data_IF_805565074825
#
_entry.id   IF_805565074825
#
_cell.length_a   1.000
_cell.length_b   1.000
_cell.length_c   1.000
_cell.angle_alpha   90.00
_cell.angle_beta   90.00
_cell.angle_gamma   90.00
#
_symmetry.space_group_name_H-M   'P 1'
#
loop_
_entity.id
_entity.type
_entity.pdbx_description
1 polymer ?
#
# COMPACT_ATOMS: atom_id res chain seq x y z
N UNK A 1 -23.64 22.09 -4.69
CA UNK A 1 -22.61 21.73 -5.30
C UNK A 1 -22.21 20.27 -3.99
N UNK A 2 -22.52 20.29 -2.54
CA UNK A 2 -22.84 19.04 -1.89
C UNK A 2 -24.42 18.13 -2.14
N UNK A 3 -25.10 19.71 -1.75
CA UNK A 3 -26.25 18.81 -2.10
C UNK A 3 -27.21 18.21 -3.43
N UNK A 4 -25.95 18.78 -5.03
CA UNK A 4 -25.95 17.99 -5.88
C UNK A 4 -25.72 16.96 -5.98
N UNK A 5 -24.52 16.68 -5.41
CA UNK A 5 -23.64 15.61 -5.20
C UNK A 5 -24.43 14.75 -4.65
N UNK A 6 -25.36 14.93 -3.20
CA UNK A 6 -26.00 13.82 -2.67
C UNK A 6 -27.35 13.43 -3.34
N UNK A 7 -27.70 13.98 -4.15
CA UNK A 7 -28.92 14.40 -5.52
C UNK A 7 -28.88 12.94 -5.96
N UNK A 8 -27.25 13.27 -6.68
CA UNK A 8 -26.91 12.38 -8.20
C UNK A 8 -26.75 11.46 -7.33
N UNK A 9 -26.11 10.83 -6.30
CA UNK A 9 -25.45 9.93 -5.60
C UNK A 9 -26.94 8.49 -5.28
N UNK A 10 -27.96 9.42 -4.46
CA UNK A 10 -28.93 9.34 -4.20
C UNK A 10 -29.66 8.47 -5.40
N UNK A 11 -29.94 9.22 -6.42
CA UNK A 11 -30.66 8.69 -7.94
C UNK A 11 -29.99 7.21 -8.17
N UNK A 12 -28.93 7.53 -8.24
CA UNK A 12 -27.95 6.43 -8.66
C UNK A 12 -28.03 5.09 -7.81
N UNK A 13 -27.94 5.57 -6.39
CA UNK A 13 -28.33 4.20 -5.70
C UNK A 13 -29.48 4.01 -5.18
N UNK A 14 -30.99 4.69 -5.64
CA UNK A 14 -32.47 4.39 -5.74
C UNK A 14 -32.72 3.62 -7.01
N UNK A 15 -31.85 3.62 -7.83
CA UNK A 15 -31.91 2.96 -8.93
C UNK A 15 -31.17 1.48 -8.61
N UNK A 16 -30.23 1.48 -8.27
CA UNK A 16 -29.66 0.30 -8.33
C UNK A 16 -30.26 -0.78 -6.79
N UNK A 17 -30.84 0.03 -5.52
CA UNK A 17 -31.70 -1.19 -4.98
C UNK A 17 -32.96 -0.47 -5.17
N UNK A 18 -33.95 -0.79 -5.59
CA UNK A 18 -35.12 -1.32 -5.88
C UNK A 18 -35.79 -1.06 -4.92
N UNK A 19 -36.80 -0.29 -4.62
CA UNK A 19 -37.58 0.18 -4.06
C UNK A 19 -38.30 -0.89 -3.12
N UNK A 20 -38.08 -1.11 -2.09
CA UNK A 20 -37.73 -1.31 -0.61
C UNK A 20 -39.74 -0.90 -0.62
N UNK A 21 -40.70 -1.52 -0.77
CA UNK A 21 -42.19 -0.35 0.11
C UNK A 21 -42.49 -1.33 1.24
N UNK A 22 -42.66 -0.58 1.99
CA UNK A 22 -43.15 -0.81 3.38
C UNK A 22 -44.82 -1.34 3.30
N UNK A 23 -45.21 -2.64 3.95
CA UNK A 23 -46.06 -3.52 5.00
C UNK A 23 -45.52 -4.86 5.02
N UNK A 24 -45.89 -5.53 6.61
CA UNK A 24 -46.43 -6.52 7.14
C UNK A 24 -45.06 -6.83 7.93
N UNK A 25 -45.38 -6.77 8.88
CA UNK A 25 -44.89 -7.39 10.50
C UNK A 25 -46.03 -8.54 10.30
N UNK A 26 -45.33 -9.64 10.18
CA UNK A 26 -45.73 -11.12 10.15
C UNK A 26 -46.30 -11.78 9.05
N UNK A 27 -44.95 -12.78 8.96
CA UNK A 27 -45.03 -13.66 7.89
C UNK A 27 -43.74 -14.69 8.34
N UNK A 28 -44.40 -16.20 8.21
CA UNK A 28 -43.52 -17.26 8.84
C UNK A 28 -41.69 -16.91 7.87
N UNK A 29 -40.68 -17.35 8.55
CA UNK A 29 -39.55 -17.96 8.14
C UNK A 29 -39.84 -18.67 6.77
N UNK A 30 -39.82 -18.07 5.58
CA UNK A 30 -39.75 -18.69 4.71
C UNK A 30 -37.91 -18.63 4.89
N UNK A 31 -37.39 -19.78 4.19
CA UNK A 31 -35.88 -19.68 4.33
C UNK A 31 -35.07 -18.78 3.26
N UNK A 32 -34.44 -17.85 3.86
CA UNK A 32 -34.08 -17.14 3.12
C UNK A 32 -32.79 -17.66 2.55
N UNK A 33 -33.35 -17.67 0.85
CA UNK A 33 -32.66 -17.18 -0.26
C UNK A 33 -31.27 -16.19 0.18
N UNK A 34 -30.23 -16.42 0.65
CA UNK A 34 -29.07 -15.71 0.05
C UNK A 34 -29.31 -14.55 -1.00
N UNK A 35 -29.07 -13.67 -0.78
CA UNK A 35 -29.14 -12.14 -2.09
C UNK A 35 -27.84 -12.98 -2.82
N UNK A 36 -28.06 -13.19 -3.96
CA UNK A 36 -27.49 -12.87 -5.05
C UNK A 36 -26.15 -12.18 -4.96
N UNK A 37 -25.00 -12.58 -5.49
CA UNK A 37 -23.95 -11.77 -4.93
C UNK A 37 -23.63 -10.77 -6.18
N UNK A 38 -23.78 -9.59 -5.72
CA UNK A 38 -23.38 -8.50 -6.79
C UNK A 38 -22.01 -8.95 -7.71
N UNK A 39 -22.24 -8.66 -8.80
CA UNK A 39 -20.89 -8.95 -10.15
C UNK A 39 -20.54 -8.30 -9.82
N UNK A 40 -19.09 -8.21 -10.60
CA UNK A 40 -18.27 -6.81 -11.23
C UNK A 40 -18.14 -6.95 -12.80
N UNK A 41 -17.92 -5.98 -13.34
CA UNK A 41 -18.44 -6.37 -14.98
C UNK A 41 -17.14 -7.61 -15.34
N UNK A 42 -16.20 -7.97 -15.18
CA UNK A 42 -15.78 -9.60 -15.71
C UNK A 42 -16.26 -11.07 -15.19
N UNK A 43 -17.46 -10.47 -14.28
CA UNK A 43 -18.23 -11.65 -13.44
C UNK A 43 -17.41 -12.37 -12.35
N UNK A 44 -16.87 -11.39 -11.67
CA UNK A 44 -16.40 -11.73 -10.54
C UNK A 44 -17.25 -11.41 -9.28
N UNK A 45 -17.22 -11.67 -7.89
CA UNK A 45 -18.35 -11.04 -7.03
C UNK A 45 -17.32 -9.84 -6.72
N UNK A 46 -18.23 -9.13 -6.30
CA UNK A 46 -17.31 -7.53 -5.56
C UNK A 46 -17.52 -7.98 -4.04
N UNK A 47 -17.97 -8.76 -3.54
CA UNK A 47 -17.72 -9.25 -2.04
C UNK A 47 -16.85 -10.15 -2.56
N UNK A 48 -15.86 -9.88 -1.79
CA UNK A 48 -15.11 -11.17 -1.46
C UNK A 48 -14.46 -11.87 -0.25
N UNK A 49 -14.09 -12.97 0.07
CA UNK A 49 -13.87 -13.40 1.42
C UNK A 49 -12.52 -12.77 1.56
N UNK A 50 -12.67 -12.39 2.95
CA UNK A 50 -11.30 -11.39 3.61
C UNK A 50 -11.40 -11.42 5.38
N UNK A 51 -10.64 -11.79 5.85
CA UNK A 51 -10.26 -11.77 7.24
C UNK A 51 -11.11 -10.85 8.29
N UNK A 52 -10.57 -10.65 9.31
CA UNK A 52 -10.84 -9.24 10.23
C UNK A 52 -10.42 -8.24 10.20
N UNK A 53 -9.25 -8.10 9.24
CA UNK A 53 -8.40 -7.47 9.32
C UNK A 53 -8.51 -6.38 7.87
N UNK A 54 -9.82 -7.14 6.74
CA UNK A 54 -10.10 -6.57 4.96
C UNK A 54 -8.82 -7.41 4.51
N UNK A 55 -7.73 -8.29 4.95
CA UNK A 55 -7.59 -9.16 4.43
C UNK A 55 -7.92 -10.43 3.16
N UNK A 56 -7.59 -10.27 1.63
CA UNK A 56 -7.70 -11.28 1.01
C UNK A 56 -7.48 -12.72 1.60
N UNK A 57 -8.68 -13.60 1.64
CA UNK A 57 -8.58 -15.45 2.25
C UNK A 57 -8.37 -16.24 0.96
N UNK A 58 -7.51 -15.86 -0.10
CA UNK A 58 -8.22 -16.90 -1.30
C UNK A 58 -7.11 -17.98 -1.35
N UNK A 59 -7.24 -19.48 -1.52
CA UNK A 59 -6.35 -20.59 -1.70
C UNK A 59 -5.37 -20.34 -2.43
N UNK A 60 -4.30 -20.53 -1.41
CA UNK A 60 -2.92 -20.35 -2.26
C UNK A 60 -2.23 -21.35 -3.61
N UNK A 61 -1.71 -21.40 -4.61
CA UNK A 61 -1.36 -22.13 -5.36
C UNK A 61 -1.01 -23.25 -4.84
N UNK A 62 -1.37 -24.19 -5.17
CA UNK A 62 -0.80 -25.95 -4.23
C UNK A 62 -1.71 -26.01 -3.27
N UNK A 63 -2.22 -25.26 -2.85
CA UNK A 63 -2.94 -25.41 -1.04
C UNK A 63 -4.43 -25.96 -1.43
N UNK A 64 -4.99 -26.98 -0.55
CA UNK A 64 -6.47 -27.18 -0.54
C UNK A 64 -7.14 -25.56 -0.20
N UNK A 65 -8.58 -26.39 -0.61
CA UNK A 65 -9.19 -24.73 0.23
C UNK A 65 -9.51 -24.57 1.99
N UNK A 66 -8.93 -26.29 2.66
CA UNK A 66 -9.20 -26.37 3.78
C UNK A 66 -7.88 -25.54 4.58
N UNK A 67 -6.97 -25.20 3.90
CA UNK A 67 -5.74 -24.63 4.06
C UNK A 67 -5.99 -22.96 4.40
N UNK A 68 -6.71 -22.80 3.73
CA UNK A 68 -7.35 -20.94 3.71
C UNK A 68 -7.72 -21.03 5.24
N UNK A 69 -8.25 -21.79 5.89
CA UNK A 69 -8.87 -21.66 7.57
C UNK A 69 -7.62 -21.71 8.41
N UNK A 70 -8.03 -21.45 9.46
CA UNK A 70 -7.37 -21.44 10.73
C UNK A 70 -7.86 -22.97 11.31
N UNK A 71 -7.00 -23.58 12.53
CA UNK A 71 -7.64 -24.21 12.96
C UNK A 71 -9.47 -23.80 13.86
N UNK A 72 -9.30 -22.84 14.21
CA UNK A 72 -10.66 -21.55 14.63
C UNK A 72 -11.61 -22.03 13.33
N UNK A 73 -11.64 -21.96 12.43
CA UNK A 73 -12.63 -21.75 11.26
C UNK A 73 -12.41 -20.61 11.22
N UNK A 74 -11.22 -19.71 11.28
CA UNK A 74 -11.03 -18.20 10.76
C UNK A 74 -10.50 -18.11 9.33
N UNK A 75 -11.10 -17.67 8.01
CA UNK A 75 -9.65 -16.86 7.01
C UNK A 75 -8.67 -16.63 7.51
N UNK A 76 -7.36 -17.33 6.65
CA UNK A 76 -6.51 -16.41 6.39
C UNK A 76 -6.14 -15.91 5.87
N UNK A 77 -5.95 -14.53 6.32
CA UNK A 77 -5.78 -13.01 5.19
C UNK A 77 -4.21 -13.12 4.83
N UNK A 78 -4.37 -12.86 3.78
CA UNK A 78 -2.81 -12.60 3.11
C UNK A 78 -2.65 -11.14 2.62
N UNK A 79 -1.32 -10.58 2.87
CA UNK A 79 -0.84 -9.34 3.03
C UNK A 79 -1.23 -8.84 1.58
N UNK A 80 -1.95 -7.20 1.60
CA UNK A 80 -2.81 -6.88 0.72
C UNK A 80 -1.25 -6.09 -0.19
N UNK A 81 -1.62 -6.10 -1.50
CA UNK A 81 -0.60 -5.09 -2.01
C UNK A 81 -0.48 -3.32 -1.95
N UNK A 82 -1.82 -2.88 -1.61
CA UNK A 82 -1.69 -1.50 -1.02
C UNK A 82 -1.15 -1.22 0.52
N UNK A 83 -0.75 -2.39 1.91
CA UNK A 83 -0.94 -2.30 2.98
C UNK A 83 0.82 -2.61 2.23
N UNK A 84 1.59 -3.36 1.50
CA UNK A 84 2.45 -3.51 1.33
C UNK A 84 3.73 -2.62 0.33
N UNK A 85 2.97 -2.10 -0.50
CA UNK A 85 3.34 -1.09 -1.11
C UNK A 85 3.83 0.51 -0.51
N UNK A 86 3.42 0.01 0.98
CA UNK A 86 3.08 1.58 1.47
C UNK A 86 3.96 0.96 3.02
N UNK A 87 5.00 0.28 3.44
CA UNK A 87 5.54 -0.24 4.21
C UNK A 87 6.85 0.43 4.61
N UNK A 88 7.48 1.04 3.57
CA UNK A 88 8.57 1.73 3.83
C UNK A 88 8.37 2.95 2.96
N UNK A 89 6.98 3.82 3.40
CA UNK A 89 6.79 4.85 2.87
C UNK A 89 6.64 6.18 4.30
N UNK A 90 7.35 7.58 4.21
CA UNK A 90 7.25 8.12 5.19
C UNK A 90 5.35 8.74 4.87
N UNK A 91 4.51 8.43 6.26
CA UNK A 91 2.90 8.75 6.49
C UNK A 91 3.00 10.33 7.32
N UNK A 92 4.36 10.79 7.22
CA UNK A 92 3.99 12.25 7.83
C UNK A 92 2.97 13.28 6.91
N UNK A 93 3.17 13.22 6.02
CA UNK A 93 1.78 14.52 4.99
C UNK A 93 0.22 13.70 5.16
N UNK A 94 0.29 12.77 4.82
CA UNK A 94 -1.05 11.98 5.76
C UNK A 94 -1.59 12.25 6.99
N UNK A 95 -1.09 11.87 8.24
CA UNK A 95 -1.16 12.06 9.39
C UNK A 95 -1.34 13.61 9.27
N UNK A 96 -0.64 14.16 9.00
CA UNK A 96 -0.66 16.15 9.37
C UNK A 96 -2.13 16.59 8.67
N UNK A 97 -2.37 16.24 7.59
CA UNK A 97 -3.55 16.05 6.83
C UNK A 97 -5.05 15.66 7.83
N UNK A 98 -4.79 14.62 8.20
CA UNK A 98 -5.50 13.78 9.09
C UNK A 98 -5.99 14.51 10.03
N UNK A 99 -4.70 14.99 10.85
CA UNK A 99 -4.95 16.16 12.02
C UNK A 99 -5.54 17.33 11.47
N UNK A 100 -5.46 17.85 10.73
CA UNK A 100 -5.71 19.10 9.80
C UNK A 100 -7.67 18.95 9.95
N UNK A 101 -8.11 17.64 9.24
CA UNK A 101 -9.32 17.46 9.04
C UNK A 101 -10.29 17.60 10.69
N UNK A 102 -9.59 16.58 11.02
CA UNK A 102 -9.88 16.60 12.78
C UNK A 102 -10.33 17.76 13.38
N UNK A 103 -9.14 18.83 13.23
CA UNK A 103 -9.27 20.17 13.74
C UNK A 103 -10.48 21.16 12.82
N UNK A 104 -10.61 20.79 11.15
CA UNK A 104 -11.46 21.47 11.00
C UNK A 104 -13.38 21.24 11.45
N UNK A 105 -13.03 19.83 11.65
CA UNK A 105 -14.45 19.21 11.57
C UNK A 105 -14.86 19.86 13.09
N UNK A 106 -13.96 19.36 14.41
CA UNK A 106 -14.28 19.95 15.43
C UNK A 106 -14.39 21.65 15.80
N UNK A 107 -14.09 22.20 14.70
CA UNK A 107 -14.68 23.61 14.43
C UNK A 107 -16.22 23.55 14.34
N UNK A 108 -16.98 22.41 13.38
CA UNK A 108 -18.20 22.60 13.00
C UNK A 108 -19.17 21.58 13.65
N UNK A 109 -18.66 20.84 14.89
CA UNK A 109 -19.00 20.06 15.19
C UNK A 109 -18.69 19.64 16.67
N UNK A 110 -19.06 20.61 17.34
CA UNK A 110 -18.52 20.91 19.38
C UNK A 110 -19.51 19.96 19.56
N UNK A 111 -20.59 19.09 19.35
CA UNK A 111 -21.27 17.84 20.10
C UNK A 111 -20.52 16.71 19.92
N UNK A 112 -19.88 17.06 18.47
CA UNK A 112 -18.75 15.42 18.90
C UNK A 112 -17.49 15.74 19.79
N UNK A 113 -17.48 16.93 20.04
CA UNK A 113 -15.85 17.36 20.78
C UNK A 113 -16.38 17.04 22.42
N UNK A 114 -17.84 17.44 22.66
CA UNK A 114 -18.29 17.24 24.11
C UNK A 114 -18.55 15.70 24.02
N UNK A 115 -18.81 14.89 23.31
CA UNK A 115 -18.68 13.07 23.72
C UNK A 115 -17.51 12.90 23.74
N UNK A 116 -16.32 13.33 23.45
CA UNK A 116 -14.89 13.04 23.77
C UNK A 116 -14.89 13.19 25.14
N UNK A 117 -15.60 14.31 25.77
CA UNK A 117 -14.90 14.32 27.06
C UNK A 117 -15.31 13.34 28.54
N UNK A 118 -14.05 13.16 29.02
CA UNK A 118 -14.27 12.02 30.00
C UNK A 118 -13.59 10.16 29.45
N UNK A 119 -12.79 10.81 27.72
CA UNK A 119 -13.00 9.58 27.59
C UNK A 119 -11.25 9.06 27.76
N UNK A 120 -11.05 8.05 27.70
CA UNK A 120 -9.50 8.14 27.84
C UNK A 120 -8.99 7.28 26.45
N UNK A 121 -7.64 7.29 26.34
CA UNK A 121 -6.91 6.88 25.40
C UNK A 121 -6.84 5.05 25.73
N UNK A 122 -6.07 4.34 26.77
CA UNK A 122 -6.34 3.31 26.98
C UNK A 122 -7.58 2.32 26.91
N UNK A 123 -8.64 3.07 27.71
CA UNK A 123 -10.19 2.70 27.70
C UNK A 123 -11.00 2.61 26.52
N UNK A 124 -10.96 3.61 26.13
CA UNK A 124 -12.37 4.16 24.96
C UNK A 124 -11.59 4.54 23.47
N UNK A 125 -10.53 4.06 23.23
CA UNK A 125 -9.60 3.50 22.13
C UNK A 125 -10.99 3.49 20.43
N UNK A 126 -11.79 2.59 20.57
CA UNK A 126 -12.94 2.37 19.54
C UNK A 126 -13.74 3.59 19.81
N UNK A 127 -14.11 4.38 20.34
CA UNK A 127 -14.94 5.31 20.27
C UNK A 127 -14.23 6.61 20.08
N UNK A 128 -13.13 6.98 20.68
CA UNK A 128 -12.23 8.34 20.33
C UNK A 128 -11.82 7.74 18.76
N UNK A 129 -11.75 6.82 18.07
CA UNK A 129 -11.36 6.89 16.49
C UNK A 129 -12.46 6.83 15.66
N UNK A 130 -14.00 6.19 16.34
CA UNK A 130 -15.23 6.57 15.55
C UNK A 130 -15.42 7.96 15.53
N UNK A 131 -15.26 8.75 16.87
CA UNK A 131 -15.24 10.29 17.01
C UNK A 131 -14.18 11.40 16.01
N UNK A 132 -13.08 10.72 15.81
CA UNK A 132 -12.36 10.92 14.94
C UNK A 132 -12.86 11.07 13.61
N UNK A 133 -13.24 9.68 13.03
CA UNK A 133 -13.94 9.79 11.81
C UNK A 133 -14.98 10.49 11.65
N UNK A 134 -15.89 10.77 12.28
CA UNK A 134 -17.11 11.36 12.00
C UNK A 134 -16.55 13.00 11.57
N UNK A 135 -15.30 13.62 12.54
CA UNK A 135 -14.87 15.05 12.27
C UNK A 135 -14.04 15.19 11.40
N UNK A 136 -13.43 13.72 10.60
CA UNK A 136 -12.73 13.98 9.45
C UNK A 136 -14.02 14.09 8.38
N UNK A 137 -15.03 13.19 8.09
CA UNK A 137 -16.15 13.06 7.78
C UNK A 137 -16.71 14.67 7.11
N UNK A 138 -17.04 14.90 8.68
CA UNK A 138 -17.25 16.53 8.68
C UNK A 138 -16.76 17.54 7.66
N UNK A 139 -15.27 17.65 7.94
CA UNK A 139 -14.70 18.61 7.14
C UNK A 139 -14.61 18.40 5.98
N UNK A 140 -15.25 16.95 5.21
CA UNK A 140 -15.17 17.06 3.72
C UNK A 140 -14.33 15.43 3.73
N UNK A 141 -13.30 14.56 3.91
CA UNK A 141 -12.55 13.93 3.72
C UNK A 141 -12.61 12.96 2.75
N UNK A 142 -14.13 12.38 3.22
CA UNK A 142 -14.72 11.49 2.65
C UNK A 142 -15.12 11.82 0.67
N UNK A 143 -15.54 13.17 0.54
CA UNK A 143 -15.74 13.54 -0.74
C UNK A 143 -15.30 12.80 -2.14
N UNK A 144 -14.27 13.36 -2.14
CA UNK A 144 -13.06 13.09 -2.85
C UNK A 144 -12.88 11.52 -2.82
N UNK A 145 -13.07 10.65 -2.35
CA UNK A 145 -13.19 9.04 -2.15
C UNK A 145 -14.26 8.49 -2.91
N UNK A 146 -15.17 9.19 -2.40
CA UNK A 146 -16.74 8.51 -2.98
C UNK A 146 -16.64 8.94 -4.53
N UNK A 147 -16.63 9.93 -4.97
CA UNK A 147 -16.05 10.69 -6.39
C UNK A 147 -15.50 9.83 -6.90
N UNK A 148 -14.23 9.49 -6.35
CA UNK A 148 -13.24 8.71 -7.31
C UNK A 148 -13.65 7.01 -7.30
N UNK A 149 -14.17 6.62 -6.37
CA UNK A 149 -15.23 4.83 -6.27
C UNK A 149 -15.98 4.93 -7.49
N UNK A 150 -16.94 5.96 -7.59
CA UNK A 150 -17.76 6.51 -8.84
C UNK A 150 -17.14 6.04 -9.85
N UNK A 151 -16.32 7.06 -10.23
CA UNK A 151 -15.70 7.24 -11.75
C UNK A 151 -14.77 5.71 -11.40
N UNK A 152 -14.13 4.95 -10.69
CA UNK A 152 -13.64 4.20 -11.14
C UNK A 152 -14.79 2.86 -11.65
N UNK A 153 -15.64 2.31 -10.81
CA UNK A 153 -16.77 1.80 -11.27
C UNK A 153 -17.36 2.07 -12.49
N UNK A 154 -17.39 3.54 -13.06
CA UNK A 154 -18.06 3.71 -14.40
C UNK A 154 -17.43 3.74 -15.49
N UNK A 155 -16.21 4.01 -15.17
CA UNK A 155 -15.16 3.62 -16.10
C UNK A 155 -14.77 1.97 -16.35
N UNK A 156 -14.47 1.26 -15.63
CA UNK A 156 -15.54 -0.29 -15.30
C UNK A 156 -16.48 -0.83 -16.28
N UNK A 157 -17.34 0.12 -16.31
CA UNK A 157 -18.45 -0.44 -17.22
C UNK A 157 -18.25 0.14 -18.72
N UNK A 158 -17.72 1.19 -18.69
CA UNK A 158 -17.15 1.86 -20.10
C UNK A 158 -16.14 0.79 -20.51
N UNK A 159 -15.04 0.47 -20.07
CA UNK A 159 -14.22 -0.34 -20.22
C UNK A 159 -15.03 -1.91 -21.00
N UNK A 160 -15.46 -2.36 -20.34
CA UNK A 160 -16.44 -3.54 -20.92
C UNK A 160 -17.46 -3.42 -22.04
N UNK A 161 -17.54 -2.29 -22.08
CA UNK A 161 -18.43 -1.48 -23.24
C UNK A 161 -20.04 -1.72 -22.72
N UNK A 162 -20.63 -1.43 -21.92
CA UNK A 162 -21.70 -1.59 -21.62
C UNK A 162 -22.10 -0.26 -20.88
N UNK A 163 -21.64 0.41 -20.59
CA UNK A 163 -21.87 2.26 -20.78
C UNK A 163 -21.07 2.98 -21.59
N UNK A 164 -21.32 4.07 -22.27
CA UNK A 164 -20.45 5.15 -22.34
C UNK A 164 -20.58 6.18 -21.51
N UNK A 165 -19.76 7.28 -21.85
CA UNK A 165 -19.51 8.62 -21.10
C UNK A 165 -20.70 9.34 -21.01
N UNK A 166 -21.77 9.35 -22.28
CA UNK A 166 -23.21 10.17 -22.11
C UNK A 166 -24.11 9.54 -20.96
N UNK A 167 -23.89 8.19 -20.57
CA UNK A 167 -24.53 7.25 -19.81
C UNK A 167 -24.39 8.14 -18.00
N UNK A 168 -23.53 8.84 -18.13
CA UNK A 168 -22.59 9.31 -16.45
C UNK A 168 -23.60 11.09 -16.47
N UNK A 169 -23.47 11.21 -15.34
CA UNK A 169 -24.38 12.25 -14.89
C UNK A 169 -23.79 13.38 -15.76
N UNK A 170 -24.18 14.48 -15.43
CA UNK A 170 -23.57 15.84 -16.89
C UNK A 170 -22.71 16.28 -16.25
N UNK A 171 -22.23 16.19 -14.90
CA UNK A 171 -20.92 16.81 -14.46
C UNK A 171 -19.66 15.93 -14.65
N UNK A 172 -19.94 14.94 -14.88
CA UNK A 172 -18.58 14.00 -15.10
C UNK A 172 -18.72 13.46 -16.87
N UNK A 173 -19.25 13.75 -17.41
CA UNK A 173 -19.48 13.58 -19.02
C UNK A 173 -17.88 13.93 -19.61
N UNK A 174 -17.75 14.92 -19.36
CA UNK A 174 -16.19 15.54 -19.62
C UNK A 174 -15.05 14.76 -19.38
N UNK A 175 -14.99 14.37 -18.24
CA UNK A 175 -13.93 13.88 -17.91
C UNK A 175 -13.92 12.21 -18.42
N UNK A 176 -15.11 11.49 -18.32
CA UNK A 176 -15.47 10.15 -19.33
C UNK A 176 -15.06 10.72 -20.55
N UNK A 177 -15.27 11.62 -21.26
CA UNK A 177 -14.94 11.49 -22.74
C UNK A 177 -13.98 11.65 -22.96
N UNK A 178 -12.83 12.54 -22.04
CA UNK A 178 -11.51 12.66 -22.23
C UNK A 178 -10.49 11.22 -22.12
N UNK A 179 -11.23 10.53 -20.84
CA UNK A 179 -10.86 9.02 -20.91
C UNK A 179 -11.01 8.21 -21.55
N UNK A 180 -11.80 8.39 -22.38
CA UNK A 180 -12.03 7.08 -23.60
C UNK A 180 -11.21 8.09 -25.00
N UNK A 181 -11.34 8.93 -24.96
CA UNK A 181 -10.65 10.22 -25.80
C UNK A 181 -8.67 9.16 -25.51
N UNK A 182 -8.45 9.94 -24.26
CA UNK A 182 -6.94 9.60 -24.03
C UNK A 182 -6.63 7.56 -24.16
N UNK A 183 -7.52 7.38 -23.88
CA UNK A 183 -7.36 5.54 -23.93
C UNK A 183 -7.15 5.46 -25.83
N UNK A 184 -8.25 5.39 -26.49
CA UNK A 184 -8.08 5.73 -27.45
C UNK A 184 -6.61 5.95 -28.80
N UNK A 185 -6.53 7.13 -27.85
CA UNK A 185 -5.41 7.59 -28.88
C UNK A 185 -3.77 7.18 -28.10
N UNK A 186 -3.92 6.67 -27.33
CA UNK A 186 -2.28 5.97 -26.99
C UNK A 186 -2.77 4.95 -27.39
N UNK A 187 -3.50 4.35 -28.09
CA UNK A 187 -4.16 2.42 -28.41
C UNK A 187 -4.27 1.48 -27.06
N UNK A 188 -4.65 2.12 -26.02
CA UNK A 188 -4.67 0.75 -25.01
C UNK A 188 -6.33 1.12 -25.24
N UNK A 189 -6.57 -0.64 -25.00
CA UNK A 189 -7.86 -1.40 -24.95
C UNK A 189 -7.91 -2.12 -23.92
N UNK A 190 -8.67 -1.88 -22.62
CA UNK A 190 -8.74 -2.91 -21.99
C UNK A 190 -9.56 -3.93 -22.62
N UNK A 191 -9.33 -5.22 -21.23
CA UNK A 191 -9.60 -6.30 -21.55
C UNK A 191 -10.71 -6.49 -20.55
N UNK A 192 -12.16 -6.72 -21.14
CA UNK A 192 -13.49 -6.82 -20.10
C UNK A 192 -12.81 -7.65 -19.40
N UNK A 193 -12.37 -9.19 -19.50
CA UNK A 193 -12.03 -10.36 -18.60
C UNK A 193 -11.27 -9.99 -17.55
N UNK A 194 -10.51 -9.09 -17.99
CA UNK A 194 -9.29 -8.58 -16.55
C UNK A 194 -8.96 -7.02 -16.14
N UNK A 195 -10.76 -7.16 -15.92
CA UNK A 195 -10.86 -6.09 -14.96
C UNK A 195 -11.21 -6.62 -14.00
N UNK A 196 -10.86 -5.68 -12.71
CA UNK A 196 -10.65 -6.07 -11.46
C UNK A 196 -10.81 -7.78 -10.80
N UNK A 197 -9.56 -8.30 -11.05
CA UNK A 197 -9.13 -9.49 -11.18
C UNK A 197 -8.00 -9.39 -9.98
N UNK A 198 -8.15 -10.20 -9.25
CA UNK A 198 -7.37 -10.93 -8.39
C UNK A 198 -6.31 -11.42 -8.59
N UNK A 199 -4.81 -10.96 -8.12
CA UNK A 199 -3.25 -12.17 -8.28
C UNK A 199 -2.46 -11.95 -6.81
N UNK A 200 -1.42 -12.57 -7.02
CA UNK A 200 -0.94 -12.90 -5.77
C UNK A 200 0.34 -13.02 -6.42
N UNK A 201 1.70 -12.80 -5.02
CA UNK A 201 3.04 -12.59 -5.64
C UNK A 201 3.34 -13.60 -4.22
N UNK A 202 4.77 -14.91 -4.40
CA UNK A 202 5.07 -15.56 -3.31
C UNK A 202 6.03 -15.01 -2.85
N UNK A 203 6.89 -14.32 -3.39
CA UNK A 203 8.41 -14.14 -2.84
C UNK A 203 8.19 -12.90 -1.68
N UNK A 204 6.98 -12.44 -1.22
CA UNK A 204 7.43 -11.26 -0.49
C UNK A 204 6.04 -11.95 0.95
N UNK A 205 6.21 -13.19 0.85
CA UNK A 205 5.02 -13.80 2.02
C UNK A 205 3.61 -13.66 1.55
N UNK A 206 3.45 -13.94 0.42
CA UNK A 206 2.01 -14.06 -0.45
C UNK A 206 0.90 -12.59 -0.09
N UNK A 207 1.80 -11.86 -0.96
CA UNK A 207 1.08 -10.07 -1.48
C UNK A 207 -0.18 -10.27 -2.16
N UNK A 208 -1.49 -10.37 -1.77
CA UNK A 208 -2.32 -10.26 -2.47
C UNK A 208 -3.24 -9.17 -3.33
N UNK A 209 -4.00 -9.03 -4.03
CA UNK A 209 -4.30 -7.71 -4.24
C UNK A 209 -5.46 -7.68 -5.75
N UNK A 210 -6.16 -6.96 -6.15
CA UNK A 210 -7.23 -6.96 -7.00
C UNK A 210 -6.21 -5.42 -7.67
N UNK A 211 -6.41 -5.49 -9.24
CA UNK A 211 -5.85 -5.04 -9.65
C UNK A 211 -7.05 -4.04 -10.88
N UNK A 212 -7.10 -3.00 -11.57
CA UNK A 212 -8.43 -2.27 -11.70
C UNK A 212 -8.23 -2.65 -13.28
N UNK A 213 -7.39 -2.96 -13.98
CA UNK A 213 -7.52 -3.64 -15.68
C UNK A 213 -6.11 -3.69 -15.88
N UNK A 214 -6.23 -4.42 -17.13
CA UNK A 214 -5.16 -5.08 -18.27
C UNK A 214 -5.58 -4.86 -19.46
N UNK A 215 -4.83 -3.51 -20.05
CA UNK A 215 -4.65 -3.34 -21.37
C UNK A 215 -3.99 -4.12 -22.46
N UNK A 216 -4.89 -4.27 -23.59
CA UNK A 216 -3.66 -4.72 -24.96
C UNK A 216 -3.14 -2.79 -25.71
N UNK A 217 -2.08 -3.18 -25.90
CA UNK A 217 -1.19 -1.72 -26.47
C UNK A 217 -0.71 -2.25 -27.55
N UNK A 218 -1.77 -1.53 -28.32
CA UNK A 218 -1.76 -1.87 -29.51
C UNK A 218 -0.52 -1.86 -30.68
N UNK A 219 -0.03 -0.56 -30.39
CA UNK A 219 1.29 0.10 -30.92
C UNK A 219 2.60 -1.13 -30.81
N UNK A 220 2.99 -1.68 -29.13
CA UNK A 220 4.00 -2.33 -28.93
C UNK A 220 2.87 -3.74 -29.07
N UNK A 221 2.00 -3.98 -29.27
CA UNK A 221 1.03 -6.01 -29.39
C UNK A 221 1.45 -6.34 -27.78
N UNK A 222 1.65 -5.17 -26.66
CA UNK A 222 1.80 -5.81 -25.23
C UNK A 222 0.61 -5.42 -24.14
N UNK A 223 0.81 -6.28 -23.27
CA UNK A 223 -0.39 -6.32 -22.30
C UNK A 223 0.27 -5.49 -21.23
N UNK A 224 -0.71 -4.07 -20.82
CA UNK A 224 0.42 -3.85 -19.31
C UNK A 224 -0.82 -3.93 -18.22
N UNK A 225 -0.39 -3.52 -17.22
CA UNK A 225 -1.24 -3.66 -15.94
C UNK A 225 -1.40 -1.96 -16.26
N UNK A 226 -2.87 -1.33 -16.06
CA UNK A 226 -3.20 -0.20 -15.51
C UNK A 226 -4.10 -0.34 -14.02
N UNK A 227 -4.22 1.55 -13.83
CA UNK A 227 -4.72 1.31 -12.54
C UNK A 227 -5.02 3.27 -12.82
N UNK A 228 -6.72 3.20 -12.12
CA UNK A 228 -7.34 4.81 -12.15
C UNK A 228 -6.76 5.39 -11.06
N UNK A 229 -6.33 6.75 -10.93
CA UNK A 229 -5.90 7.37 -10.22
C UNK A 229 -6.79 8.57 -9.94
N UNK A 230 -7.67 9.00 -9.21
CA UNK A 230 -8.74 10.29 -8.95
C UNK A 230 -7.71 11.03 -7.83
N UNK A 231 -7.13 10.72 -7.15
CA UNK A 231 -6.41 11.82 -6.16
C UNK A 231 -5.95 12.98 -6.98
N UNK A 232 -6.12 14.45 -6.11
CA UNK A 232 -5.81 15.84 -5.97
C UNK A 232 -4.64 15.89 -7.41
N UNK A 233 -3.87 14.94 -6.68
CA UNK A 233 -2.54 15.31 -7.61
C UNK A 233 -1.22 13.84 -7.62
N UNK A 234 -0.62 13.55 -8.37
CA UNK A 234 -0.09 12.42 -8.42
C UNK A 234 1.55 12.41 -8.70
N UNK A 235 1.90 13.61 -7.63
CA UNK A 235 3.40 14.58 -7.39
C UNK A 235 3.93 13.60 -5.74
N UNK A 236 3.15 12.92 -5.38
CA UNK A 236 3.32 12.16 -4.23
C UNK A 236 3.42 10.54 -4.75
N UNK A 237 3.75 9.80 -3.84
CA UNK A 237 3.04 8.19 -3.91
C UNK A 237 3.27 7.27 -5.07
N UNK A 238 4.84 8.00 -6.28
CA UNK A 238 5.29 7.61 -7.24
C UNK A 238 5.74 6.00 -6.94
N UNK A 239 6.81 6.27 -5.93
CA UNK A 239 7.06 4.59 -5.66
C UNK A 239 5.92 3.46 -5.39
N UNK A 240 4.88 3.92 -4.43
CA UNK A 240 4.06 2.98 -4.05
C UNK A 240 2.81 2.52 -5.11
N UNK A 241 3.07 3.45 -6.30
CA UNK A 241 1.97 3.45 -7.64
C UNK A 241 2.82 2.30 -8.28
N UNK A 242 3.92 2.66 -8.59
CA UNK A 242 4.93 1.91 -9.58
C UNK A 242 4.66 0.30 -8.88
N UNK A 243 4.97 0.27 -7.43
CA UNK A 243 5.24 -1.66 -6.42
C UNK A 243 3.97 -1.85 -6.65
N UNK A 244 2.83 -0.96 -6.58
CA UNK A 244 1.72 -1.84 -6.30
C UNK A 244 1.06 -2.38 -7.93
N UNK A 245 1.48 -1.26 -9.28
CA UNK A 245 1.23 -2.02 -10.21
C UNK A 245 2.45 -3.22 -10.99
N UNK A 246 3.49 -3.38 -10.93
CA UNK A 246 4.46 -4.53 -10.62
C UNK A 246 4.23 -5.37 -9.95
N UNK A 247 3.73 -5.54 -8.74
CA UNK A 247 3.23 -6.51 -7.73
C UNK A 247 1.80 -6.81 -8.21
N UNK A 248 1.14 -6.36 -9.50
CA UNK A 248 0.18 -7.01 -9.89
C UNK A 248 0.52 -7.68 -11.65
N UNK A 249 1.37 -6.74 -12.50
CA UNK A 249 1.79 -7.47 -13.40
C UNK A 249 2.76 -8.80 -12.90
N UNK A 250 3.33 -9.29 -12.10
CA UNK A 250 4.59 -10.00 -11.89
C UNK A 250 3.86 -11.26 -10.87
N UNK A 251 2.71 -10.65 -10.25
CA UNK A 251 1.76 -11.68 -10.07
C UNK A 251 0.68 -12.74 -11.24
N UNK A 252 -0.13 -11.35 -11.72
CA UNK A 252 -0.76 -12.37 -13.42
C UNK A 252 0.77 -13.43 -14.20
N UNK A 253 1.72 -12.71 -14.30
CA UNK A 253 2.87 -13.53 -15.00
C UNK A 253 3.22 -15.10 -13.86
N UNK A 254 3.11 -14.83 -12.70
CA UNK A 254 3.70 -15.67 -11.72
C UNK A 254 2.50 -17.13 -11.44
N UNK A 255 1.43 -16.47 -10.94
CA UNK A 255 0.69 -17.35 -10.57
C UNK A 255 -1.01 -16.95 -11.16
N UNK A 256 -1.12 -16.41 -12.07
CA UNK A 256 -2.18 -15.82 -13.25
C UNK A 256 -2.99 -15.60 -12.41
N UNK A 257 -4.63 -15.74 -12.38
CA UNK A 257 -5.23 -14.83 -12.16
C UNK A 257 -6.33 -15.39 -10.95
N UNK A 258 -6.68 -15.39 -9.87
CA UNK A 258 -7.83 -15.92 -8.82
C UNK A 258 -9.25 -15.81 -9.74
N UNK A 259 -9.73 -17.16 -9.46
CA UNK A 259 -11.48 -16.92 -10.13
C UNK A 259 -12.11 -17.20 -8.86
N UNK A 260 -12.83 -16.22 -7.84
CA UNK A 260 -13.71 -16.22 -7.08
C UNK A 260 -14.31 -17.22 -7.40
N UNK A 261 -15.27 -17.55 -8.18
CA UNK A 261 -16.38 -18.29 -8.36
C UNK A 261 -16.12 -19.93 -8.52
N UNK A 262 -15.03 -20.17 -9.18
CA UNK A 262 -14.13 -21.14 -8.92
C UNK A 262 -13.58 -21.61 -7.78
N UNK A 263 -12.49 -20.20 -6.98
CA UNK A 263 -11.46 -20.29 -6.46
C UNK A 263 -10.09 -21.30 -6.55
N UNK A 264 -10.27 -20.88 -8.04
CA UNK A 264 -9.09 -21.58 -8.18
C UNK A 264 -8.17 -20.40 -9.10
N UNK A 265 -6.89 -20.54 -9.34
CA UNK A 265 -5.91 -19.77 -10.16
C UNK A 265 -5.89 -20.10 -11.68
N UNK A 266 -6.32 -19.24 -12.86
CA UNK A 266 -6.01 -19.30 -13.84
C UNK A 266 -5.00 -18.87 -14.30
N UNK A 267 -4.13 -19.85 -14.57
CA UNK A 267 -2.67 -19.84 -15.02
C UNK A 267 -2.40 -19.16 -16.44
N UNK A 268 -3.55 -19.86 -17.34
CA UNK A 268 -3.91 -19.32 -18.72
C UNK A 268 -4.79 -18.20 -19.07
N UNK A 269 -4.81 -17.07 -17.94
CA UNK A 269 -5.21 -16.28 -18.61
C UNK A 269 -5.38 -15.39 -19.52
N UNK A 270 -4.32 -15.76 -20.76
CA UNK A 270 -5.18 -15.09 -22.30
C UNK A 270 -5.84 -16.06 -22.98
N UNK A 271 -6.45 -16.89 -22.05
CA UNK A 271 -7.58 -17.84 -22.74
C UNK A 271 -9.20 -16.98 -22.50
N UNK A 272 -8.59 -16.36 -21.53
CA UNK A 272 -10.50 -15.93 -21.23
C UNK A 272 -10.62 -14.94 -22.21
N UNK A 273 -9.58 -14.13 -23.15
CA UNK A 273 -9.86 -13.09 -24.23
C UNK A 273 -9.45 -13.34 -25.73
N UNK A 274 -9.66 -14.89 -25.55
CA UNK A 274 -9.20 -15.37 -27.07
C UNK A 274 -7.25 -15.55 -27.95
N UNK A 275 -6.94 -15.01 -26.44
CA UNK A 275 -5.28 -15.92 -26.80
C UNK A 275 -4.57 -15.21 -27.74
N UNK A 276 -3.62 -13.63 -28.02
CA UNK A 276 -3.29 -12.90 -29.44
C UNK A 276 -1.97 -12.66 -28.82
N UNK A 277 -0.97 -13.13 -29.04
CA UNK A 277 0.60 -12.56 -29.15
C UNK A 277 1.74 -11.78 -28.54
N UNK A 278 0.94 -11.96 -27.16
CA UNK A 278 2.12 -12.30 -25.80
C UNK A 278 1.45 -12.68 -24.76
N UNK A 279 2.56 -13.70 -23.57
CA UNK A 279 1.89 -14.65 -23.12
C UNK A 279 1.93 -14.09 -21.86
N UNK A 280 2.48 -13.08 -21.80
CA UNK A 280 3.23 -12.24 -20.74
C UNK A 280 2.47 -10.84 -20.06
N UNK A 281 1.86 -10.31 -19.16
CA UNK A 281 1.99 -8.55 -18.98
C UNK A 281 3.11 -8.04 -18.52
N UNK A 282 3.87 -6.93 -19.50
CA UNK A 282 4.80 -6.22 -18.78
C UNK A 282 5.25 -5.71 -17.80
N UNK A 283 6.65 -6.19 -17.39
CA UNK A 283 6.73 -5.69 -15.67
C UNK A 283 8.12 -5.17 -16.20
N UNK A 284 8.09 -4.10 -17.30
CA UNK A 284 8.94 -2.90 -16.76
C UNK A 284 8.03 -1.78 -17.05
N UNK A 285 6.73 -1.52 -17.89
CA UNK A 285 6.15 -0.47 -18.68
C UNK A 285 4.52 -0.54 -17.53
N UNK A 286 3.72 -0.24 -16.93
CA UNK A 286 2.67 -0.02 -16.33
C UNK A 286 2.04 1.62 -17.00
N UNK A 287 0.37 1.42 -16.44
CA UNK A 287 -0.26 2.79 -17.06
C UNK A 287 -0.76 3.01 -16.22
N UNK A 288 -0.65 4.51 -15.84
CA UNK A 288 -1.78 5.20 -14.45
C UNK A 288 -2.38 6.46 -15.38
N UNK A 289 -3.89 5.92 -15.01
CA UNK A 289 -4.86 7.29 -15.75
C UNK A 289 -4.96 8.10 -14.44
N UNK A 290 -4.53 9.31 -14.38
CA UNK A 290 -4.78 10.25 -13.77
C UNK A 290 -5.68 10.87 -14.49
N UNK A 291 -7.10 10.85 -13.61
CA UNK A 291 -8.41 11.79 -13.50
C UNK A 291 -9.13 12.42 -12.04
N UNK A 292 -8.51 13.44 -11.76
CA UNK A 292 -8.45 13.95 -10.46
C UNK A 292 -9.97 14.75 -10.32
N UNK A 293 -10.69 14.29 -9.22
CA UNK A 293 -12.06 14.98 -8.71
C UNK A 293 -11.87 15.66 -8.06
N UNK A 294 -10.83 16.57 -7.58
CA UNK A 294 -10.70 18.08 -7.22
C UNK A 294 -9.48 18.56 -7.46
N UNK A 295 -9.57 20.18 -7.15
CA UNK A 295 -8.16 20.73 -7.21
C UNK A 295 -7.88 21.22 -8.83
N UNK A 296 -6.69 22.09 -8.93
CA UNK A 296 -6.20 22.49 -9.99
C UNK A 296 -6.49 22.01 -11.53
N UNK A 297 -6.18 20.62 -11.47
CA UNK A 297 -6.52 19.48 -12.43
C UNK A 297 -7.93 18.89 -12.32
N UNK A 298 -8.90 19.18 -11.89
CA UNK A 298 -10.06 18.47 -11.98
C UNK A 298 -10.60 18.84 -13.32
N UNK A 299 -11.16 17.35 -13.03
CA UNK A 299 -11.91 17.44 -15.15
C UNK A 299 -10.63 17.46 -16.60
N UNK A 300 -9.65 17.33 -15.77
CA UNK A 300 -8.99 16.69 -16.86
C UNK A 300 -8.63 14.99 -17.01
N UNK A 301 -7.84 14.07 -17.89
CA UNK A 301 -7.45 13.03 -17.90
C UNK A 301 -5.68 13.24 -18.62
N UNK A 302 -4.75 12.61 -17.67
CA UNK A 302 -3.44 12.17 -18.20
C UNK A 302 -3.15 10.87 -18.38
N UNK A 303 -2.70 10.34 -19.12
CA UNK A 303 -1.57 8.96 -18.87
C UNK A 303 -0.35 9.29 -18.73
N UNK A 304 -0.10 8.30 -17.49
CA UNK A 304 1.25 8.18 -17.32
C UNK A 304 1.98 6.89 -17.01
N UNK A 305 3.09 7.02 -17.61
CA UNK A 305 3.94 5.60 -17.78
C UNK A 305 4.37 5.20 -16.61
N UNK A 306 4.24 4.30 -15.75
CA UNK A 306 4.96 3.75 -14.29
C UNK A 306 6.20 3.03 -14.82
N UNK A 307 6.98 3.28 -13.94
CA UNK A 307 8.28 2.39 -14.38
C UNK A 307 8.24 1.45 -13.20
N UNK A 308 7.70 0.06 -13.78
CA UNK A 308 7.41 -1.00 -13.09
C UNK A 308 9.23 -2.07 -12.37
N UNK A 309 10.46 -1.27 -13.02
CA UNK A 309 11.84 -1.63 -12.88
C UNK A 309 11.73 -1.26 -11.12
N UNK A 310 11.51 0.14 -10.87
CA UNK A 310 11.87 1.49 -10.09
C UNK A 310 10.96 0.85 -9.25
N UNK A 311 9.28 0.24 -9.37
CA UNK A 311 8.06 -0.63 -8.51
C UNK A 311 8.86 -1.41 -7.84
N UNK A 312 9.56 -2.79 -9.05
CA UNK A 312 10.21 -3.78 -8.32
C UNK A 312 11.45 -3.50 -7.35
N UNK A 313 11.73 -2.34 -7.46
CA UNK A 313 13.20 -2.00 -6.73
C UNK A 313 12.50 -1.44 -5.29
N UNK A 314 11.49 -0.60 -5.24
CA UNK A 314 10.80 -0.33 -3.81
C UNK A 314 10.20 -1.85 -3.22
N UNK A 315 9.74 -2.16 -3.98
CA UNK A 315 8.87 -3.75 -3.51
C UNK A 315 10.36 -4.55 -2.53
N UNK A 316 11.28 -4.50 -3.34
CA UNK A 316 12.37 -5.13 -2.17
C UNK A 316 12.91 -4.73 -0.84
N UNK A 317 12.89 -2.91 -1.22
CA UNK A 317 12.80 -2.40 -0.09
C UNK A 317 11.65 -2.69 1.46
N UNK A 318 10.25 -2.57 0.77
CA UNK A 318 9.01 -2.93 1.27
C UNK A 318 8.91 -4.33 2.33
N UNK A 319 9.72 -5.12 1.01
CA UNK A 319 10.20 -6.58 2.39
C UNK A 319 11.21 -6.48 3.19
N UNK A 320 12.23 -5.76 3.21
CA UNK A 320 13.61 -5.68 3.81
C UNK A 320 12.92 -4.97 5.12
N UNK A 321 11.72 -4.32 4.88
CA UNK A 321 11.32 -3.25 6.36
C UNK A 321 10.44 -4.40 6.93
N UNK A 322 9.28 -5.09 5.86
CA UNK A 322 8.48 -6.08 6.93
C UNK A 322 9.52 -7.51 7.25
N UNK A 323 10.35 -7.69 6.70
CA UNK A 323 11.11 -9.07 6.96
C UNK A 323 12.01 -8.99 8.62
N UNK A 324 11.98 -7.19 9.16
CA UNK A 324 12.88 -6.93 10.45
C UNK A 324 11.94 -7.43 11.53
N UNK A 325 12.44 -8.27 12.60
CA UNK A 325 11.96 -8.61 13.83
C UNK A 325 10.94 -7.42 14.35
N UNK A 326 9.59 -7.60 14.73
CA UNK A 326 8.70 -7.22 15.16
C UNK A 326 9.14 -7.48 16.79
N UNK A 327 9.19 -6.06 17.80
CA UNK A 327 9.10 -6.78 19.29
C UNK A 327 9.37 -5.90 19.97
N UNK A 328 9.33 -6.06 21.27
CA UNK A 328 9.46 -5.41 22.21
C UNK A 328 11.57 -5.59 23.08
N UNK A 329 11.68 -4.03 22.70
CA UNK A 329 13.56 -3.98 23.38
C UNK A 329 13.10 -4.80 24.30
N UNK A 330 14.75 -5.82 24.54
CA UNK A 330 14.48 -6.86 25.44
C UNK A 330 15.50 -5.93 26.53
N UNK A 331 15.07 -6.07 28.08
CA UNK A 331 15.69 -5.26 29.34
C UNK A 331 17.57 -5.70 28.25
N UNK A 332 17.49 -4.73 29.22
CA UNK A 332 19.69 -4.82 29.55
C UNK A 332 20.11 -6.43 29.97
N UNK A 333 19.72 -6.84 30.64
CA UNK A 333 20.03 -8.19 31.20
C UNK A 333 19.19 -9.32 30.82
N UNK A 334 18.12 -8.99 29.94
CA UNK A 334 17.58 -9.92 28.91
C UNK A 334 18.60 -10.03 27.93
N UNK A 335 19.23 -8.93 27.36
CA UNK A 335 19.89 -8.92 26.21
C UNK A 335 20.97 -9.90 25.50
N UNK A 336 21.26 -9.61 24.30
CA UNK A 336 22.42 -10.76 24.29
C UNK A 336 23.71 -10.15 25.09
N UNK A 337 24.92 -11.87 25.21
CA UNK A 337 25.57 -11.50 26.27
C UNK A 337 26.66 -10.47 26.01
N UNK A 338 27.07 -9.94 26.94
CA UNK A 338 27.47 -8.30 26.92
C UNK A 338 28.65 -8.74 25.95
N UNK A 339 29.06 -7.67 24.66
CA UNK A 339 29.94 -7.90 24.23
C UNK A 339 31.72 -7.97 25.13
N UNK A 340 31.99 -8.83 24.02
CA UNK A 340 33.36 -9.75 24.28
C UNK A 340 34.12 -8.17 25.00
N UNK A 341 34.88 -8.14 25.59
CA UNK A 341 36.10 -6.54 25.91
C UNK A 341 36.62 -7.30 24.62
N UNK A 342 36.74 -5.83 24.06
CA UNK A 342 37.44 -5.25 22.91
C UNK A 342 39.11 -6.10 23.36
N UNK A 343 39.45 -6.72 22.68
CA UNK A 343 40.77 -7.52 22.46
C UNK A 343 42.13 -6.64 22.30
N UNK A 344 42.41 -6.40 23.23
CA UNK A 344 43.51 -5.44 23.13
C UNK A 344 44.47 -5.44 22.67
N UNK A 345 45.29 -4.71 21.40
CA UNK A 345 46.23 -5.44 20.65
C UNK A 345 47.81 -4.73 21.30
N UNK A 346 48.31 -5.66 20.77
CA UNK A 346 50.44 -4.81 21.44
C UNK A 346 50.24 -4.27 21.08
N UNK A 347 49.85 -2.76 20.10
CA UNK A 347 50.18 -1.72 20.24
C UNK A 347 49.15 -0.70 21.54
N UNK A 348 48.35 -1.37 21.70
CA UNK A 348 47.63 -0.43 22.77
C UNK A 348 47.74 -1.02 23.95
N UNK A 349 48.17 -2.27 24.10
CA UNK A 349 49.10 -2.09 25.54
C UNK A 349 50.44 -1.33 25.81
N UNK A 350 51.61 -1.30 24.61
CA UNK A 350 52.86 -0.66 24.50
C UNK A 350 52.47 0.96 24.77
N UNK A 351 51.36 1.58 24.08
CA UNK A 351 51.02 2.91 24.38
C UNK A 351 50.47 3.20 26.13
N UNK A 352 49.66 2.17 26.64
CA UNK A 352 49.30 2.33 27.89
C UNK A 352 50.14 1.89 29.22
N UNK A 353 51.30 1.84 28.74
CA UNK A 353 52.65 1.41 29.66
C UNK A 353 54.15 1.92 29.10
N UNK A 354 53.85 3.32 28.36
CA UNK A 354 55.00 4.50 28.26
C UNK A 354 54.27 5.08 29.53
N UNK A 355 56.29 5.27 30.34
CA UNK A 355 56.71 5.76 31.14
C UNK A 355 57.52 7.28 31.07
N UNK A 356 57.81 7.62 29.92
CA UNK A 356 57.71 9.08 29.73
C UNK A 356 57.48 9.39 28.23
N UNK A 357 57.60 10.83 28.09
CA UNK A 357 57.72 11.44 26.58
C UNK A 357 57.83 11.37 25.55
N UNK A 358 59.16 10.63 25.89
CA UNK A 358 60.24 9.94 24.93
C UNK A 358 60.03 8.59 24.24
N UNK A 359 59.61 8.02 25.23
CA UNK A 359 58.89 6.54 24.87
C UNK A 359 57.77 6.91 24.07
N UNK A 360 57.25 7.48 24.56
CA UNK A 360 55.61 7.56 23.73
C UNK A 360 56.01 8.00 22.27
N UNK A 361 56.95 9.24 22.29
CA UNK A 361 57.06 9.95 21.01
C UNK A 361 57.98 8.70 19.79
N UNK A 362 58.96 7.80 20.54
CA UNK A 362 59.77 6.90 20.24
C UNK A 362 58.30 5.63 19.02
N UNK A 363 57.66 5.37 20.59
CA UNK A 363 56.35 4.47 20.02
C UNK A 363 55.35 4.92 18.57
N UNK A 364 55.35 6.10 19.39
CA UNK A 364 54.36 6.96 18.01
C UNK A 364 55.00 6.49 16.41
N UNK A 365 56.21 6.59 16.79
CA UNK A 365 57.21 6.86 15.43
C UNK A 365 56.98 5.06 14.94
N UNK A 366 57.08 4.33 15.50
CA UNK A 366 57.28 2.84 15.20
C UNK A 366 55.63 2.62 14.86
N UNK A 367 54.62 2.85 15.41
CA UNK A 367 53.48 2.86 14.85
C UNK A 367 52.99 3.46 13.49
N UNK A 368 53.68 4.77 13.17
CA UNK A 368 53.58 5.28 12.16
C UNK A 368 54.16 4.56 11.11
N UNK A 369 55.35 3.78 11.01
CA UNK A 369 55.95 3.29 10.41
C UNK A 369 55.72 1.81 9.84
N UNK A 370 54.52 1.32 11.03
CA UNK A 370 53.89 0.66 10.59
C UNK A 370 52.51 0.37 9.82
N UNK A 371 52.49 1.33 9.33
CA UNK A 371 51.07 1.90 8.43
C UNK A 371 50.13 2.48 9.60
N UNK A 372 50.44 2.06 10.90
CA UNK A 372 49.30 2.90 12.04
C UNK A 372 48.85 4.28 11.77
N UNK A 373 47.45 4.92 10.37
CA UNK A 373 47.79 6.22 10.46
C UNK A 373 45.85 6.73 10.87
N UNK A 374 45.79 8.27 11.10
CA UNK A 374 44.42 8.63 11.35
C UNK A 374 43.88 8.50 12.65
N UNK A 375 42.78 8.07 12.89
CA UNK A 375 42.43 8.09 14.00
C UNK A 375 42.72 7.04 14.64
N UNK A 376 43.06 5.65 14.37
CA UNK A 376 43.62 4.72 14.98
C UNK A 376 44.85 4.94 15.95
N UNK A 377 45.97 5.77 15.21
CA UNK A 377 46.97 6.59 15.74
C UNK A 377 46.69 7.29 16.68
N UNK A 378 45.53 8.37 16.43
CA UNK A 378 45.04 8.91 17.75
C UNK A 378 44.50 8.53 19.15
N UNK A 379 43.95 7.25 18.80
CA UNK A 379 43.32 6.62 19.59
C UNK A 379 44.65 6.20 20.89
N UNK A 380 45.44 5.36 20.21
CA UNK A 380 47.16 5.12 20.72
C UNK A 380 47.83 6.44 21.69
N UNK A 381 47.73 7.01 20.78
CA UNK A 381 48.19 8.82 21.60
C UNK A 381 47.36 9.26 22.84
N UNK A 382 46.35 8.90 22.79
CA UNK A 382 45.34 9.58 24.02
C UNK A 382 45.87 8.21 25.05
N UNK A 383 45.98 7.16 24.57
CA UNK A 383 46.21 5.85 25.61
C UNK A 383 47.49 6.38 26.27
N UNK A 384 48.80 6.60 25.76
CA UNK A 384 49.88 7.35 26.13
C UNK A 384 49.89 8.52 27.34
N UNK A 385 48.92 9.56 26.52
CA UNK A 385 48.73 10.88 27.44
C UNK A 385 48.09 10.50 29.19
N UNK A 386 47.37 9.55 28.46
CA UNK A 386 46.44 9.39 29.97
C UNK A 386 47.59 8.40 30.94
N UNK A 387 48.47 6.98 30.77
CA UNK A 387 49.46 7.05 31.18
C UNK A 387 50.49 7.78 31.75
N UNK A 388 50.75 8.72 30.59
CA UNK A 388 51.95 10.11 31.22
C UNK A 388 50.93 10.80 32.69
N UNK A 389 49.82 10.72 32.63
CA UNK A 389 49.39 11.93 33.86
C UNK A 389 49.22 11.01 34.99
N UNK A 390 48.58 9.52 34.73
CA UNK A 390 48.74 8.78 36.31
C UNK A 390 49.75 8.86 36.84
N UNK A 391 51.25 8.80 36.11
CA UNK A 391 52.65 9.28 36.66
C UNK A 391 52.42 10.11 37.69
N UNK A 392 52.35 11.22 36.63
CA UNK A 392 52.00 12.67 37.27
C UNK A 392 51.61 12.75 38.51
N UNK A 393 50.07 11.83 38.93
CA UNK A 393 49.45 11.92 39.73
C UNK A 393 50.15 11.08 41.11
N UNK A 394 50.94 9.96 40.67
CA UNK A 394 51.51 9.53 41.90
C UNK A 394 52.75 9.31 42.29
N UNK A 395 53.55 10.68 41.17
CA UNK A 395 55.05 11.42 41.93
C UNK A 395 54.75 12.46 43.24
#
# INVERSE_FOLDING_TARGET
TQERVDVALAADMANAYGSMGGADLFEDPTPHTPPKPVMSVSGQPKEVLRDHLGRYAVVLPGESELERYKSSGKPVGRTRATTFNKSATDKKNINDWGKRNVLIGASRRRDLVLQATGLTHEDDKDKLNALVVQLEETAGSKVGSDLGTYLHEFTEYMDAGLKTWQDAPQEFQRSLALYADALGKAGLEPIRSLIERTTIIREYGWVCGTFDRIFFHRPSGRYLIGDLKTGKTMDYGKNEVECQLWTYAHGVNQNGIYDWNTQTWVTDWQSLHGGRWHPEVSESVGVVIHMPVQGPKEGTVELLWADLESGRAHAEVCAAVRARPQGRMKAWGDGPAPLAPRAVTSWELRFASVTSGEEASALWREAKAAGIVGVRLNELITLAQIALRELDVKG
#
